data_IF_463582100905
#
_entry.id   IF_463582100905
#
_cell.length_a   1.000
_cell.length_b   1.000
_cell.length_c   1.000
_cell.angle_alpha   90.00
_cell.angle_beta   90.00
_cell.angle_gamma   90.00
#
_symmetry.space_group_name_H-M   'P 1'
#
loop_
_entity.id
_entity.type
_entity.pdbx_description
1 polymer ?
#
# COMPACT_ATOMS: atom_id res chain seq x y z
N UNK A 1 -3.28 1.09 8.38
CA UNK A 1 -4.41 1.77 9.04
C UNK A 1 -5.70 1.98 8.38
N UNK A 2 -6.60 1.59 9.58
CA UNK A 2 -8.00 1.88 8.47
C UNK A 2 -8.57 2.98 8.81
N UNK A 3 -8.91 4.04 7.80
CA UNK A 3 -9.63 5.03 8.56
C UNK A 3 -11.35 5.18 8.02
N UNK A 4 -12.59 5.28 8.80
CA UNK A 4 -13.56 4.87 7.96
C UNK A 4 -14.80 6.93 8.48
N UNK A 5 -14.74 7.22 7.38
CA UNK A 5 -15.71 8.14 7.28
C UNK A 5 -16.97 8.17 6.95
N UNK A 6 -17.68 8.87 7.74
CA UNK A 6 -19.14 8.50 7.15
C UNK A 6 -19.42 9.87 6.27
N UNK A 7 -20.15 9.50 5.51
CA UNK A 7 -20.71 10.73 4.24
C UNK A 7 -21.49 11.09 4.53
N UNK A 8 -22.29 12.05 4.36
CA UNK A 8 -23.37 13.59 4.80
C UNK A 8 -24.85 12.58 5.02
N UNK A 9 -25.34 11.71 4.53
CA UNK A 9 -26.56 10.98 4.74
C UNK A 9 -26.37 10.24 5.78
N UNK A 10 -25.82 9.54 6.34
CA UNK A 10 -25.85 8.89 7.26
C UNK A 10 -26.10 7.51 6.92
N UNK A 11 -26.18 7.04 5.86
CA UNK A 11 -26.22 5.47 5.13
C UNK A 11 -24.74 5.27 4.40
N UNK A 12 -24.40 6.06 4.27
CA UNK A 12 -22.86 5.87 3.07
C UNK A 12 -21.85 5.89 4.01
N UNK A 13 -20.70 4.29 4.08
CA UNK A 13 -19.47 4.78 4.19
C UNK A 13 -18.59 4.62 3.62
N UNK A 14 -17.23 5.66 3.56
CA UNK A 14 -16.22 4.96 3.43
C UNK A 14 -15.09 4.99 3.95
N UNK A 15 -14.39 3.70 3.39
CA UNK A 15 -13.45 2.99 4.34
C UNK A 15 -12.02 3.27 3.40
N UNK A 16 -11.15 3.78 4.05
CA UNK A 16 -9.85 4.33 3.58
C UNK A 16 -8.99 3.41 3.65
N UNK A 17 -8.41 2.72 3.32
CA UNK A 17 -7.40 1.67 3.38
C UNK A 17 -6.06 2.03 2.99
N UNK A 18 -5.28 2.33 3.86
CA UNK A 18 -3.72 2.83 3.85
C UNK A 18 -2.73 1.61 4.26
N UNK A 19 -1.66 1.81 3.67
CA UNK A 19 -0.16 1.07 3.66
C UNK A 19 0.05 1.65 5.66
N UNK A 20 0.64 0.46 6.70
CA UNK A 20 1.42 1.62 7.98
C UNK A 20 2.22 1.89 7.53
N UNK A 21 2.71 3.23 6.64
CA UNK A 21 4.14 3.44 6.74
C UNK A 21 4.73 4.22 7.16
N UNK A 22 5.68 3.33 8.15
CA UNK A 22 6.37 3.73 9.00
C UNK A 22 7.60 4.78 8.59
N UNK A 23 7.67 5.09 7.63
CA UNK A 23 8.62 6.06 7.27
C UNK A 23 8.46 6.99 6.29
N UNK A 24 8.17 8.31 6.26
CA UNK A 24 7.76 9.14 5.46
C UNK A 24 8.43 8.88 4.45
N UNK A 25 8.27 9.72 3.08
CA UNK A 25 8.96 9.76 1.72
C UNK A 25 10.21 11.02 1.78
N UNK A 26 9.87 12.06 2.83
CA UNK A 26 10.23 13.16 2.73
C UNK A 26 12.01 12.94 3.69
N UNK A 27 11.79 11.61 4.92
CA UNK A 27 12.78 10.96 5.81
C UNK A 27 13.60 10.12 5.07
N UNK A 28 12.95 8.86 3.94
CA UNK A 28 13.59 8.34 2.92
C UNK A 28 14.31 9.00 2.08
N UNK A 29 14.21 10.10 1.45
CA UNK A 29 14.60 10.64 0.79
C UNK A 29 15.94 11.53 1.11
N UNK A 30 15.99 12.12 2.45
CA UNK A 30 16.97 12.84 3.32
C UNK A 30 18.12 11.83 3.53
N UNK A 31 17.62 10.49 4.44
CA UNK A 31 18.46 9.25 4.43
C UNK A 31 19.24 9.16 3.25
N UNK A 32 18.75 8.73 1.81
CA UNK A 32 19.04 8.79 0.99
C UNK A 32 20.51 9.46 0.55
N UNK A 33 20.01 11.07 0.54
CA UNK A 33 20.94 12.32 0.15
C UNK A 33 21.88 12.29 1.31
N UNK A 34 21.75 11.92 2.64
CA UNK A 34 22.56 11.56 3.26
C UNK A 34 24.19 10.55 3.25
N UNK A 35 23.34 9.18 2.42
CA UNK A 35 24.11 8.29 2.42
C UNK A 35 24.55 8.49 0.84
N UNK A 36 24.32 9.57 -0.14
CA UNK A 36 24.86 10.01 -1.33
C UNK A 36 25.94 10.69 -0.94
N UNK A 37 25.98 11.57 0.28
CA UNK A 37 27.13 12.67 0.22
C UNK A 37 28.29 12.58 1.13
N UNK A 38 28.09 11.28 2.09
CA UNK A 38 29.10 10.07 2.40
C UNK A 38 29.80 9.53 1.68
N UNK A 39 28.85 8.44 1.01
CA UNK A 39 29.42 8.17 -0.38
C UNK A 39 30.72 8.81 -1.08
N UNK A 40 29.97 10.15 -1.42
CA UNK A 40 31.17 10.75 -2.41
C UNK A 40 32.12 11.39 -1.86
N UNK A 41 31.94 11.47 -0.50
CA UNK A 41 32.78 12.42 0.55
C UNK A 41 34.72 11.12 0.41
N UNK A 42 33.44 9.51 0.56
CA UNK A 42 34.49 8.44 0.43
C UNK A 42 35.21 8.44 -0.61
N UNK A 43 34.38 8.49 -1.60
CA UNK A 43 35.02 8.43 -3.27
C UNK A 43 35.78 9.26 -3.39
N UNK A 44 35.75 11.08 -3.30
CA UNK A 44 36.76 11.99 -3.55
C UNK A 44 38.03 11.43 -2.84
N UNK A 45 37.85 11.08 -1.20
CA UNK A 45 39.39 11.09 -0.65
C UNK A 45 40.29 10.20 -1.39
N UNK A 46 39.63 9.08 -2.08
CA UNK A 46 40.07 7.89 -2.32
C UNK A 46 40.81 7.98 -3.64
N UNK A 47 40.22 9.02 -4.79
CA UNK A 47 40.47 9.90 -5.67
C UNK A 47 41.34 10.24 -5.57
N UNK A 48 41.88 11.38 -4.72
CA UNK A 48 43.11 12.14 -4.43
C UNK A 48 43.99 11.33 -4.26
N UNK A 49 44.25 9.54 -3.50
CA UNK A 49 44.72 8.69 -3.70
C UNK A 49 45.33 8.09 -4.77
N UNK A 50 44.89 8.47 -5.57
CA UNK A 50 45.01 7.59 -7.00
C UNK A 50 43.70 6.61 -7.79
N UNK A 51 43.00 6.44 -6.48
CA UNK A 51 42.29 5.37 -6.75
C UNK A 51 40.71 5.61 -7.60
N UNK A 52 41.05 6.31 -8.84
CA UNK A 52 39.92 7.01 -9.46
C UNK A 52 38.55 6.39 -10.07
N UNK A 53 39.08 4.60 -9.89
CA UNK A 53 38.02 3.63 -10.59
C UNK A 53 36.90 3.64 -9.10
N UNK A 54 37.61 3.90 -7.76
CA UNK A 54 35.94 4.36 -6.89
C UNK A 54 35.04 4.61 -7.29
N UNK A 55 35.35 5.75 -7.60
CA UNK A 55 34.16 7.19 -8.42
C UNK A 55 33.36 6.62 -9.09
N UNK A 56 33.18 6.13 -10.23
CA UNK A 56 32.30 5.14 -11.12
C UNK A 56 31.40 4.26 -10.42
N UNK A 57 32.12 3.37 -9.13
CA UNK A 57 31.88 2.40 -8.92
C UNK A 57 31.07 2.90 -7.82
N UNK A 58 31.20 3.54 -7.01
CA UNK A 58 30.42 4.51 -6.00
C UNK A 58 29.08 4.82 -6.51
N UNK A 59 29.10 5.83 -7.73
CA UNK A 59 28.02 6.48 -8.34
C UNK A 59 26.94 5.04 -8.72
N UNK A 60 27.33 3.94 -8.92
CA UNK A 60 27.12 3.13 -9.88
C UNK A 60 25.58 2.29 -8.59
N UNK A 61 26.40 2.13 -7.47
CA UNK A 61 26.00 1.53 -6.38
C UNK A 61 24.69 2.85 -6.04
N UNK A 62 25.42 3.74 -5.27
CA UNK A 62 24.08 4.60 -5.46
C UNK A 62 22.81 5.26 -6.19
N UNK A 63 23.20 4.83 -7.62
CA UNK A 63 22.16 4.64 -8.59
C UNK A 63 20.71 3.06 -8.17
N UNK A 64 21.55 2.30 -8.24
CA UNK A 64 21.11 1.43 -7.77
C UNK A 64 20.39 1.41 -6.11
N UNK A 65 20.86 1.63 -5.59
CA UNK A 65 20.23 2.08 -4.34
C UNK A 65 19.13 2.62 -4.12
N UNK A 66 18.92 4.00 -5.25
CA UNK A 66 18.01 5.17 -5.58
C UNK A 66 17.19 4.52 -5.96
N UNK A 67 17.39 3.68 -7.28
CA UNK A 67 16.18 2.89 -8.13
C UNK A 67 15.57 1.95 -7.11
N UNK A 68 16.60 0.98 -6.02
CA UNK A 68 15.48 0.09 -5.46
C UNK A 68 14.69 0.46 -4.77
N UNK A 69 14.97 1.94 -3.81
CA UNK A 69 14.33 2.81 -2.99
C UNK A 69 13.11 2.87 -3.41
N UNK A 70 12.84 3.78 -4.79
CA UNK A 70 12.28 4.26 -5.93
C UNK A 70 11.10 3.03 -6.01
N UNK A 71 11.56 1.83 -6.53
CA UNK A 71 10.69 0.86 -7.00
C UNK A 71 9.89 0.56 -5.60
N UNK A 72 10.87 0.33 -4.17
CA UNK A 72 10.15 -0.02 -2.99
C UNK A 72 9.05 1.03 -2.80
N UNK A 73 8.82 1.99 -2.78
CA UNK A 73 8.36 3.34 -2.56
C UNK A 73 7.01 2.95 -3.07
N UNK A 74 6.91 3.12 -4.54
CA UNK A 74 6.01 2.98 -5.25
C UNK A 74 4.52 1.82 -4.73
N UNK A 75 4.95 0.38 -4.30
CA UNK A 75 4.89 -0.13 -3.78
C UNK A 75 3.94 -0.05 -2.62
N UNK A 76 4.74 0.71 -1.89
CA UNK A 76 3.88 0.59 -0.54
C UNK A 76 2.96 2.08 -0.48
N UNK A 77 2.80 3.11 -1.66
CA UNK A 77 2.17 3.98 -1.67
C UNK A 77 0.26 3.60 -1.97
N UNK A 78 0.01 2.62 -2.25
CA UNK A 78 -0.48 2.18 -2.76
C UNK A 78 -2.03 1.92 -1.74
N UNK A 79 -3.23 2.78 -2.07
CA UNK A 79 -4.26 3.18 -1.56
C UNK A 79 -5.88 2.26 -2.12
N UNK A 80 -6.37 1.60 -0.85
CA UNK A 80 -7.76 1.10 -1.16
C UNK A 80 -8.67 1.80 -0.53
N UNK A 81 -9.82 2.80 -2.02
CA UNK A 81 -11.01 3.16 -0.83
C UNK A 81 -11.99 2.05 -1.26
N UNK A 82 -12.71 1.97 0.03
CA UNK A 82 -14.16 1.23 -0.34
C UNK A 82 -15.21 2.09 0.25
N UNK A 83 -16.31 2.20 -0.78
CA UNK A 83 -17.28 3.24 -0.55
C UNK A 83 -18.29 2.13 -0.31
N UNK A 84 -18.94 2.34 0.77
CA UNK A 84 -20.55 1.39 0.83
C UNK A 84 -21.50 2.31 0.60
N UNK A 85 -22.35 2.55 -0.10
CA UNK A 85 -23.51 3.09 -0.91
C UNK A 85 -24.99 1.99 -0.26
N UNK A 86 -25.94 2.55 0.21
CA UNK A 86 -27.17 1.51 0.67
C UNK A 86 -27.40 0.52 -1.08
N UNK A 87 -26.78 0.85 -2.33
CA UNK A 87 -27.44 0.58 -3.61
C UNK A 87 -26.20 0.02 -3.78
N UNK A 88 -25.02 0.82 -4.25
CA UNK A 88 -23.32 0.33 -4.85
C UNK A 88 -22.38 0.81 -4.00
N UNK A 89 -21.82 -0.71 -3.79
CA UNK A 89 -20.16 -0.77 -3.33
C UNK A 89 -19.71 -0.80 -4.48
N UNK A 90 -18.61 0.33 -4.12
CA UNK A 90 -17.33 0.64 -5.11
C UNK A 90 -16.42 0.50 -4.14
N UNK A 91 -15.32 -0.24 -5.26
CA UNK A 91 -14.07 -0.55 -4.52
C UNK A 91 -12.92 0.19 -5.72
N UNK A 92 -12.55 1.18 -5.14
CA UNK A 92 -11.38 1.63 -6.10
C UNK A 92 -9.43 1.80 -5.27
N UNK A 93 -8.93 0.94 -6.33
CA UNK A 93 -7.51 0.94 -6.03
C UNK A 93 -6.60 1.68 -6.80
N UNK A 94 -5.69 2.38 -6.31
CA UNK A 94 -4.78 3.33 -6.96
C UNK A 94 -3.16 3.90 -5.76
N UNK A 95 -2.65 4.59 -6.54
CA UNK A 95 -1.23 5.16 -5.53
C UNK A 95 -1.90 6.52 -5.59
N UNK A 96 -1.61 7.26 -6.47
CA UNK A 96 -2.06 8.86 -6.65
C UNK A 96 -3.19 8.92 -7.82
N UNK A 97 -3.58 7.99 -8.82
CA UNK A 97 -4.74 8.27 -9.28
C UNK A 97 -5.69 6.65 -9.45
N UNK A 98 -6.89 6.59 -9.50
CA UNK A 98 -7.39 5.42 -9.70
C UNK A 98 -6.94 4.74 -10.80
N UNK A 99 -6.64 3.40 -10.50
CA UNK A 99 -6.23 2.86 -11.56
C UNK A 99 -7.03 1.16 -11.97
N UNK A 100 -7.74 1.08 -11.06
CA UNK A 100 -8.98 -0.27 -10.59
C UNK A 100 -10.19 0.60 -9.97
N UNK A 101 -11.35 -0.09 -10.65
CA UNK A 101 -12.15 0.19 -10.02
C UNK A 101 -13.22 -0.56 -10.37
N UNK A 102 -13.83 -0.96 -9.26
CA UNK A 102 -15.32 -2.33 -9.49
C UNK A 102 -16.35 -1.50 -8.76
N UNK A 103 -17.51 -1.74 -9.71
CA UNK A 103 -18.80 -1.55 -8.65
C UNK A 103 -19.46 -2.66 -8.82
N UNK A 104 -19.80 -2.91 -7.39
CA UNK A 104 -21.33 -4.04 -7.03
C UNK A 104 -22.82 -3.60 -6.76
N UNK A 105 -23.67 -3.82 -6.65
CA UNK A 105 -24.75 -3.94 -5.92
C UNK A 105 -25.24 -4.18 -4.43
N UNK A 106 -25.26 -3.35 -3.69
CA UNK A 106 -24.77 -3.64 -2.16
C UNK A 106 -25.66 -5.05 -1.94
N UNK A 107 -27.04 -4.79 -2.29
CA UNK A 107 -27.43 -6.23 -1.98
C UNK A 107 -26.83 -7.36 -1.55
N UNK A 108 -25.99 -7.64 -3.08
CA UNK A 108 -25.62 -8.86 -3.87
C UNK A 108 -23.99 -8.63 -2.58
N UNK A 109 -23.69 -8.36 -2.74
CA UNK A 109 -22.25 -8.16 -2.07
C UNK A 109 -22.30 -8.68 -0.60
N UNK A 110 -21.01 -10.00 -0.89
CA UNK A 110 -20.51 -10.57 -0.03
C UNK A 110 -19.18 -10.67 0.66
N UNK A 111 -18.63 -10.26 2.06
CA UNK A 111 -17.69 -10.35 2.58
C UNK A 111 -16.78 -11.86 2.82
N UNK A 112 -16.09 -12.13 1.96
CA UNK A 112 -15.36 -13.02 1.53
C UNK A 112 -14.46 -13.49 2.18
N UNK A 113 -13.93 -14.12 3.43
CA UNK A 113 -12.75 -14.58 4.52
C UNK A 113 -12.47 -16.04 4.00
N UNK A 114 -11.12 -15.89 3.26
CA UNK A 114 -10.29 -17.11 3.06
C UNK A 114 -9.21 -17.21 3.72
N UNK A 115 -9.26 -18.32 4.37
CA UNK A 115 -7.60 -18.86 4.66
C UNK A 115 -7.49 -20.00 4.02
N UNK A 116 -6.53 -19.89 2.76
CA UNK A 116 -5.97 -20.95 2.12
C UNK A 116 -5.25 -22.24 2.50
N UNK A 117 -5.25 -23.37 2.66
CA UNK A 117 -4.74 -24.20 3.53
C UNK A 117 -4.55 -24.72 5.39
N UNK A 118 -5.69 -23.28 6.03
CA UNK A 118 -5.41 -23.33 7.36
C UNK A 118 -4.60 -22.13 7.73
N UNK A 119 -3.81 -21.80 7.22
CA UNK A 119 -2.73 -21.26 7.39
C UNK A 119 -2.98 -19.58 7.42
N UNK A 120 -3.18 -19.38 8.79
CA UNK A 120 -3.26 -17.82 8.87
C UNK A 120 -2.74 -16.76 8.62
N UNK A 121 -1.51 -17.19 8.47
CA UNK A 121 -0.32 -15.88 7.91
C UNK A 121 -0.92 -15.56 6.06
N UNK A 122 -2.00 -16.56 5.45
CA UNK A 122 -2.35 -16.29 4.45
C UNK A 122 -3.77 -15.71 3.95
N UNK A 123 -4.23 -15.19 4.88
CA UNK A 123 -5.70 -14.98 5.10
C UNK A 123 -5.78 -13.87 4.39
N UNK A 124 -7.10 -13.85 3.50
CA UNK A 124 -7.36 -12.92 2.02
C UNK A 124 -8.73 -12.51 2.31
N UNK A 125 -9.25 -11.60 2.69
CA UNK A 125 -10.27 -10.99 2.42
C UNK A 125 -10.68 -10.14 0.77
N UNK A 126 -11.52 -10.25 0.80
CA UNK A 126 -12.37 -10.62 -0.48
C UNK A 126 -13.85 -9.79 -0.47
N UNK A 127 -13.79 -8.36 -1.17
CA UNK A 127 -15.46 -8.42 -1.27
C UNK A 127 -16.15 -8.96 -3.33
N UNK A 128 -17.14 -9.13 -2.95
CA UNK A 128 -17.65 -10.00 -4.39
C UNK A 128 -19.29 -10.69 -4.16
N UNK A 129 -19.14 -10.43 -5.41
CA UNK A 129 -20.54 -10.58 -5.99
C UNK A 129 -20.93 -11.82 -7.31
N UNK A 130 -21.54 -13.24 -7.05
CA UNK A 130 -21.91 -13.89 -8.27
C UNK A 130 -20.41 -14.29 -9.15
N UNK A 131 -19.84 -15.16 -8.40
CA UNK A 131 -17.91 -15.32 -8.94
C UNK A 131 -17.18 -14.07 -9.45
N UNK A 132 -17.82 -12.93 -9.08
CA UNK A 132 -16.72 -11.78 -9.33
C UNK A 132 -16.11 -11.31 -7.93
N UNK A 133 -14.42 -11.37 -7.78
CA UNK A 133 -14.11 -11.27 -6.58
C UNK A 133 -13.17 -10.67 -6.63
N UNK A 134 -12.94 -9.24 -5.32
CA UNK A 134 -11.79 -8.30 -5.57
C UNK A 134 -11.30 -8.39 -4.33
N UNK A 135 -9.92 -9.06 -4.44
CA UNK A 135 -9.47 -9.05 -3.01
C UNK A 135 -8.93 -7.64 -2.43
N UNK A 136 -9.13 -7.03 -1.21
CA UNK A 136 -9.20 -5.99 -0.50
C UNK A 136 -7.99 -5.95 0.59
N UNK A 137 -7.27 -5.05 0.88
CA UNK A 137 -6.53 -4.72 2.08
C UNK A 137 -5.74 -6.32 2.00
N UNK A 138 -5.00 -6.42 0.80
CA UNK A 138 -3.89 -7.38 0.81
C UNK A 138 -2.22 -6.62 2.35
N UNK A 139 -2.54 -5.69 1.82
CA UNK A 139 -1.21 -5.12 2.87
C UNK A 139 -1.64 -4.81 4.56
N UNK A 140 -2.86 -5.06 4.70
CA UNK A 140 -2.88 -5.20 5.98
C UNK A 140 -2.59 -6.46 6.89
N UNK A 141 -2.07 -6.32 7.95
CA UNK A 141 -2.24 -7.40 9.18
C UNK A 141 -3.54 -8.42 9.38
N UNK A 142 -3.17 -9.40 9.98
CA UNK A 142 -4.49 -10.25 10.07
C UNK A 142 -5.25 -9.69 11.09
N UNK A 143 -4.69 -9.01 12.05
CA UNK A 143 -6.13 -7.89 12.84
C UNK A 143 -6.15 -6.83 12.44
N UNK A 144 -6.35 -6.24 11.51
CA UNK A 144 -6.72 -5.29 10.79
C UNK A 144 -7.43 -5.86 9.97
N UNK A 145 -7.35 -6.99 8.93
CA UNK A 145 -8.22 -8.22 8.31
C UNK A 145 -9.56 -8.04 9.29
N UNK A 146 -9.22 -8.55 10.35
CA UNK A 146 -10.56 -8.87 11.20
C UNK A 146 -11.45 -7.30 11.83
N UNK A 147 -10.63 -6.35 12.30
CA UNK A 147 -11.08 -5.31 12.52
C UNK A 147 -12.36 -4.98 10.80
N UNK A 148 -11.41 -4.86 9.88
CA UNK A 148 -12.40 -4.34 8.91
C UNK A 148 -13.31 -5.27 8.11
N UNK A 149 -13.18 -6.87 8.19
CA UNK A 149 -14.29 -7.73 7.99
C UNK A 149 -15.45 -7.30 8.85
N UNK A 150 -15.43 -7.67 10.37
CA UNK A 150 -16.20 -7.35 11.44
C UNK A 150 -17.05 -5.39 11.16
N UNK A 151 -16.48 -4.55 9.87
CA UNK A 151 -16.97 -3.50 10.56
C UNK A 151 -17.66 -3.38 8.74
N UNK A 152 -16.89 -4.04 7.81
CA UNK A 152 -17.66 -4.07 6.50
C UNK A 152 -19.01 -5.00 6.52
N UNK A 153 -18.99 -6.52 7.41
CA UNK A 153 -20.16 -6.95 7.67
C UNK A 153 -21.17 -6.57 8.16
N UNK A 154 -20.62 -5.49 9.40
CA UNK A 154 -22.15 -4.81 10.77
C UNK A 154 -22.80 -3.42 9.60
N UNK A 155 -21.85 -3.08 8.36
CA UNK A 155 -22.54 -2.21 7.50
C UNK A 155 -23.53 -2.62 6.11
N UNK A 156 -23.02 -3.99 5.85
CA UNK A 156 -23.77 -4.60 4.84
C UNK A 156 -24.89 -5.40 5.10
N UNK A 157 -25.11 -5.44 6.59
CA UNK A 157 -26.28 -6.40 6.89
C UNK A 157 -27.19 -5.20 7.22
#
# INVERSE_FOLDING_TARGET
MISVDKIDSGESYRFILSPNCSISWRELLLFYLLTCAVSLAVGLFFTVQGLWLVLPFSGLEMLLLGLGLYFTSRKVYRREVITLDPRRTRIEKGVQRVHESWEFETPWVRVIDECPGGDATRRRLAIGMSGKRVEVGGFLANWEKDALAFQLKDCII
#
